data_IF_459170591867
#
_entry.id   IF_459170591867
#
_cell.length_a   1.000
_cell.length_b   1.000
_cell.length_c   1.000
_cell.angle_alpha   90.00
_cell.angle_beta   90.00
_cell.angle_gamma   90.00
#
_symmetry.space_group_name_H-M   'P 1'
#
loop_
_entity.id
_entity.type
_entity.pdbx_description
1 polymer ?
#
# COMPACT_ATOMS: atom_id res chain seq x y z
N UNK A 1 27.98 71.82 -23.47
CA UNK A 1 27.69 71.12 -22.35
C UNK A 1 26.03 71.47 -22.35
N UNK A 2 25.10 70.67 -22.20
CA UNK A 2 23.28 70.18 -22.65
C UNK A 2 22.95 71.78 -21.86
N UNK A 3 21.51 72.34 -22.12
CA UNK A 3 20.92 73.31 -22.21
C UNK A 3 19.38 72.39 -21.28
N UNK A 4 18.83 72.73 -20.63
CA UNK A 4 17.41 73.28 -20.86
C UNK A 4 16.52 72.24 -20.35
N UNK A 5 15.12 72.76 -19.58
CA UNK A 5 14.00 72.85 -19.61
C UNK A 5 13.33 71.70 -19.45
N UNK A 6 12.88 71.35 -17.82
CA UNK A 6 11.31 71.54 -17.83
C UNK A 6 10.35 70.64 -18.30
N UNK A 7 9.54 69.93 -17.65
CA UNK A 7 7.95 70.15 -17.46
C UNK A 7 7.29 69.29 -17.02
N UNK A 8 6.41 69.91 -16.23
CA UNK A 8 5.55 68.72 -15.34
C UNK A 8 4.21 68.24 -16.39
N UNK A 9 3.60 67.12 -16.15
CA UNK A 9 2.30 66.64 -16.54
C UNK A 9 1.89 65.33 -15.92
N UNK A 10 0.61 65.30 -14.70
CA UNK A 10 -0.31 66.12 -14.17
C UNK A 10 -1.44 64.70 -15.13
N UNK A 11 -2.04 64.09 -14.87
CA UNK A 11 -3.33 63.81 -14.47
C UNK A 11 -3.77 62.82 -14.08
N UNK A 12 -4.51 62.93 -13.06
CA UNK A 12 -5.45 61.81 -12.11
C UNK A 12 -6.71 61.00 -12.75
N UNK A 13 -7.78 59.87 -12.59
CA UNK A 13 -8.74 59.78 -12.83
C UNK A 13 -8.75 58.53 -12.88
N UNK A 14 -9.79 57.52 -12.66
CA UNK A 14 -10.65 57.54 -10.86
C UNK A 14 -11.61 56.52 -11.95
N UNK A 15 -11.50 55.57 -10.40
CA UNK A 15 -13.05 54.28 -9.98
C UNK A 15 -13.47 53.80 -11.19
N UNK A 16 -13.71 52.72 -11.53
CA UNK A 16 -15.27 51.64 -11.31
C UNK A 16 -15.25 50.64 -11.08
N UNK A 17 -16.24 50.03 -10.10
CA UNK A 17 -16.48 48.85 -9.86
C UNK A 17 -17.91 48.19 -10.92
N UNK A 18 -17.95 47.21 -11.18
CA UNK A 18 -19.13 46.23 -11.49
C UNK A 18 -18.98 45.08 -11.28
N UNK A 19 -20.15 44.76 -10.22
CA UNK A 19 -20.40 43.64 -9.66
C UNK A 19 -21.32 43.23 -10.43
N UNK A 20 -21.87 42.19 -11.19
CA UNK A 20 -23.26 41.86 -11.85
C UNK A 20 -22.88 40.16 -11.87
N UNK A 21 -23.39 39.04 -11.17
CA UNK A 21 -24.84 38.80 -10.49
C UNK A 21 -25.33 37.92 -11.41
N UNK A 22 -26.01 37.35 -11.25
CA UNK A 22 -27.34 36.35 -11.65
C UNK A 22 -26.02 34.67 -12.21
N UNK A 23 -26.52 33.62 -11.71
CA UNK A 23 -27.81 32.92 -11.06
C UNK A 23 -28.09 31.67 -11.41
N UNK A 24 -28.05 31.19 -10.82
CA UNK A 24 -28.56 29.38 -11.75
C UNK A 24 -28.18 28.27 -10.86
N UNK A 25 -29.08 28.11 -9.58
CA UNK A 25 -29.60 26.93 -8.85
C UNK A 25 -30.27 25.69 -9.78
N UNK A 26 -30.03 24.62 -10.52
CA UNK A 26 -30.59 23.70 -10.96
C UNK A 26 -29.83 22.04 -10.04
N UNK A 27 -30.30 21.78 -9.42
CA UNK A 27 -29.77 20.34 -8.79
C UNK A 27 -30.16 19.54 -10.27
N UNK A 28 -29.10 18.36 -10.88
CA UNK A 28 -29.34 17.19 -11.14
C UNK A 28 -28.25 16.54 -10.81
N UNK A 29 -28.76 15.25 -10.61
CA UNK A 29 -28.69 13.98 -9.84
C UNK A 29 -27.01 13.87 -10.60
N UNK A 30 -26.73 13.43 -9.39
CA UNK A 30 -25.28 12.63 -9.52
C UNK A 30 -25.35 11.37 -10.25
N UNK A 31 -25.03 11.06 -10.99
CA UNK A 31 -24.77 9.65 -11.80
C UNK A 31 -23.28 9.09 -11.40
N UNK A 32 -22.69 9.33 -10.58
CA UNK A 32 -21.39 8.53 -10.81
C UNK A 32 -21.17 7.36 -11.61
N UNK A 33 -20.41 8.29 -12.75
CA UNK A 33 -19.52 7.45 -13.64
C UNK A 33 -18.30 7.97 -13.28
N UNK A 34 -17.96 7.43 -11.93
CA UNK A 34 -16.75 7.83 -12.29
C UNK A 34 -15.20 6.72 -12.57
N UNK A 35 -15.41 7.13 -14.43
CA UNK A 35 -14.54 6.62 -14.97
C UNK A 35 -13.30 7.77 -14.30
N UNK A 36 -11.79 6.78 -14.51
CA UNK A 36 -10.57 8.05 -13.86
C UNK A 36 -10.26 8.67 -14.97
N UNK A 37 -9.90 10.23 -14.66
CA UNK A 37 -9.90 11.02 -16.02
C UNK A 37 -8.23 10.67 -16.37
N UNK A 38 -8.41 9.86 -17.77
CA UNK A 38 -7.02 9.87 -18.42
C UNK A 38 -6.51 10.70 -18.46
N UNK A 39 -5.62 11.08 -17.66
CA UNK A 39 -4.57 11.89 -17.78
C UNK A 39 -4.12 12.02 -19.59
N UNK A 40 -4.19 12.43 -20.21
CA UNK A 40 -3.72 12.89 -21.73
C UNK A 40 -2.27 13.53 -21.65
N UNK A 41 -1.39 12.77 -22.22
CA UNK A 41 0.15 12.73 -22.48
C UNK A 41 0.18 13.67 -22.82
N UNK A 42 0.01 15.18 -22.86
CA UNK A 42 0.31 16.47 -23.59
C UNK A 42 1.71 17.13 -23.25
N UNK A 43 2.13 16.51 -22.73
CA UNK A 43 3.69 17.02 -22.03
C UNK A 43 4.82 15.77 -22.18
N UNK A 44 6.32 16.17 -22.85
CA UNK A 44 7.35 15.80 -23.13
C UNK A 44 7.65 14.54 -21.52
N UNK A 45 7.40 13.43 -21.85
CA UNK A 45 7.99 12.85 -20.74
C UNK A 45 9.69 12.43 -19.76
N UNK A 46 9.69 13.18 -18.48
CA UNK A 46 11.28 13.33 -18.40
C UNK A 46 11.97 11.43 -18.21
N UNK A 47 13.29 11.88 -18.65
CA UNK A 47 13.96 10.72 -18.25
C UNK A 47 14.34 10.38 -16.45
N UNK A 48 13.87 8.91 -16.25
CA UNK A 48 14.09 8.84 -15.10
C UNK A 48 13.15 7.50 -14.76
N UNK A 49 13.88 6.81 -13.59
CA UNK A 49 12.85 5.45 -12.93
C UNK A 49 12.00 6.05 -11.97
N UNK A 50 10.64 5.72 -12.36
CA UNK A 50 9.27 6.37 -11.71
C UNK A 50 8.44 4.75 -11.09
N UNK A 51 7.85 5.20 -9.57
CA UNK A 51 7.37 4.18 -9.09
C UNK A 51 5.99 4.42 -8.26
N UNK A 52 4.84 3.86 -8.66
CA UNK A 52 3.59 4.26 -8.05
C UNK A 52 3.40 2.48 -7.36
N UNK A 53 2.25 2.80 -5.86
CA UNK A 53 2.08 1.66 -5.36
C UNK A 53 0.86 1.97 -4.34
N UNK A 54 -0.50 1.28 -4.71
CA UNK A 54 -1.83 1.50 -3.88
C UNK A 54 -1.40 0.81 -2.55
N UNK A 55 -2.23 1.51 -1.85
CA UNK A 55 -2.26 1.13 -0.01
C UNK A 55 -2.89 -0.73 0.12
N UNK A 56 -1.94 -1.14 0.84
CA UNK A 56 -2.54 -2.74 1.25
C UNK A 56 -4.19 -2.36 1.45
N UNK A 57 -4.45 -3.74 0.99
CA UNK A 57 -5.88 -4.00 0.80
C UNK A 57 -6.19 -5.39 0.85
N UNK A 58 -7.27 -5.77 1.59
CA UNK A 58 -7.41 -7.54 1.96
C UNK A 58 -6.10 -8.72 1.47
N UNK A 59 -5.06 -7.70 2.49
CA UNK A 59 -3.76 -8.84 2.59
C UNK A 59 -3.26 -8.76 1.15
N UNK A 60 -3.22 -7.50 -0.18
CA UNK A 60 -2.47 -7.29 -0.91
C UNK A 60 -2.35 -5.90 -1.34
N UNK A 61 -1.23 -5.67 -2.36
CA UNK A 61 -1.60 -4.30 -2.80
C UNK A 61 -0.84 -4.67 -4.37
N UNK A 62 -0.97 -3.41 -5.49
CA UNK A 62 -0.61 -3.62 -6.43
C UNK A 62 0.28 -2.45 -6.44
N UNK A 63 1.74 -2.58 -7.04
CA UNK A 63 2.44 -2.29 -7.27
C UNK A 63 3.12 -1.80 -8.95
N UNK A 64 3.60 -0.53 -9.69
CA UNK A 64 3.58 -0.46 -10.78
C UNK A 64 5.12 0.58 -10.80
N UNK A 65 6.33 -0.49 -12.15
CA UNK A 65 7.82 0.61 -12.38
C UNK A 65 7.43 1.00 -13.46
N UNK A 66 8.26 2.21 -13.53
CA UNK A 66 8.14 2.77 -15.10
C UNK A 66 9.84 2.91 -15.27
N UNK A 67 10.46 3.04 -16.69
CA UNK A 67 11.56 3.88 -16.69
C UNK A 67 11.06 4.48 -18.19
N UNK A 68 11.51 5.92 -18.26
CA UNK A 68 11.79 6.57 -19.27
C UNK A 68 13.36 7.23 -19.33
N UNK A 69 13.15 6.89 -21.11
CA UNK A 69 14.84 7.30 -21.53
C UNK A 69 14.78 8.39 -22.56
N UNK A 70 15.44 9.22 -22.84
CA UNK A 70 14.96 10.04 -24.51
C UNK A 70 13.23 10.59 -24.15
N UNK A 71 12.86 10.92 -23.57
CA UNK A 71 11.46 10.54 -23.38
C UNK A 71 10.50 10.19 -24.33
N UNK A 72 10.65 8.79 -23.98
CA UNK A 72 10.13 7.47 -24.27
C UNK A 72 10.13 6.78 -23.25
N UNK A 73 9.06 5.90 -23.21
CA UNK A 73 9.19 4.73 -21.96
C UNK A 73 9.86 3.76 -22.45
N UNK A 74 10.81 3.66 -22.17
CA UNK A 74 11.52 2.27 -22.04
C UNK A 74 11.54 0.93 -21.63
N UNK A 75 10.65 0.85 -20.19
CA UNK A 75 10.35 -0.66 -19.66
C UNK A 75 9.11 -0.07 -18.84
N UNK A 76 8.11 -0.90 -18.40
CA UNK A 76 6.98 -0.68 -17.46
C UNK A 76 7.23 -2.18 -17.30
N UNK A 77 6.53 -2.28 -15.35
CA UNK A 77 6.32 -3.05 -14.99
C UNK A 77 4.77 -3.24 -13.82
N UNK A 78 3.82 -4.01 -13.90
CA UNK A 78 2.87 -3.87 -12.76
C UNK A 78 2.50 -5.64 -12.46
N UNK A 79 2.61 -5.21 -11.19
CA UNK A 79 2.10 -6.29 -9.80
C UNK A 79 1.56 -6.41 -9.08
N UNK A 80 0.85 -7.41 -8.70
CA UNK A 80 0.20 -7.52 -7.18
C UNK A 80 0.66 -8.24 -6.54
N UNK A 81 1.03 -7.74 -5.41
CA UNK A 81 1.82 -8.17 -4.79
C UNK A 81 0.93 -9.04 -2.91
N UNK A 82 1.31 -9.86 -2.47
CA UNK A 82 1.07 -10.39 -1.29
C UNK A 82 1.96 -9.85 0.31
N UNK A 83 1.15 -9.29 0.41
CA UNK A 83 1.49 -8.19 1.92
C UNK A 83 2.32 -9.07 2.57
N UNK A 84 1.92 -10.07 3.30
CA UNK A 84 3.20 -11.32 3.89
C UNK A 84 4.39 -11.60 3.57
N UNK A 85 4.25 -12.11 2.31
CA UNK A 85 5.31 -12.58 1.87
C UNK A 85 6.12 -11.84 1.08
N UNK A 86 5.53 -11.01 0.75
CA UNK A 86 6.21 -10.05 -0.66
C UNK A 86 6.11 -10.95 -1.95
N UNK A 87 5.46 -11.91 -2.40
CA UNK A 87 5.45 -12.24 -3.48
C UNK A 87 4.49 -11.77 -4.53
N UNK A 88 4.97 -12.11 -5.46
CA UNK A 88 3.62 -11.54 -6.58
C UNK A 88 2.41 -12.39 -6.55
N UNK A 89 1.07 -12.25 -7.10
CA UNK A 89 0.44 -13.13 -7.34
C UNK A 89 0.78 -14.34 -7.90
N UNK A 90 0.89 -15.95 -7.38
CA UNK A 90 0.64 -16.79 -8.37
C UNK A 90 -0.20 -17.91 -8.00
N UNK A 91 0.05 -18.96 -9.05
CA UNK A 91 -1.04 -20.13 -8.93
C UNK A 91 -1.28 -20.87 -6.98
N UNK A 92 -0.02 -20.62 -6.32
CA UNK A 92 0.48 -20.98 -4.93
C UNK A 92 -0.09 -20.11 -4.06
N UNK A 93 0.09 -18.92 -4.05
CA UNK A 93 -0.21 -17.77 -3.04
C UNK A 93 -1.54 -16.87 -3.21
N UNK A 94 -2.16 -17.20 -4.61
CA UNK A 94 -3.22 -16.57 -4.98
C UNK A 94 -4.69 -17.85 -5.40
N UNK A 95 -4.50 -18.92 -4.90
CA UNK A 95 -5.16 -19.95 -5.91
C UNK A 95 -7.06 -20.20 -5.80
N UNK A 96 -7.28 -19.16 -5.05
CA UNK A 96 -8.97 -19.30 -5.06
C UNK A 96 -9.45 -17.98 -6.27
N UNK A 97 -8.82 -17.86 -6.45
CA UNK A 97 -9.14 -16.62 -7.86
C UNK A 97 -8.14 -16.28 -8.90
N UNK A 98 -7.39 -17.46 -9.53
CA UNK A 98 -6.26 -17.40 -10.26
C UNK A 98 -6.62 -16.94 -11.43
N UNK A 99 -7.71 -16.86 -11.87
CA UNK A 99 -8.50 -15.93 -13.18
C UNK A 99 -7.92 -14.51 -13.21
N UNK A 100 -7.52 -13.85 -12.14
CA UNK A 100 -6.72 -12.90 -12.38
C UNK A 100 -5.59 -12.74 -13.02
N UNK A 101 -4.44 -13.91 -12.72
CA UNK A 101 -3.01 -13.76 -13.21
C UNK A 101 -2.50 -13.31 -14.90
N UNK A 102 -3.78 -14.22 -15.59
CA UNK A 102 -3.55 -14.03 -17.35
C UNK A 102 -4.24 -12.31 -17.59
N UNK A 103 -5.11 -11.79 -16.48
CA UNK A 103 -5.57 -10.39 -16.97
C UNK A 103 -4.58 -9.58 -16.50
N UNK A 104 -3.43 -10.03 -15.32
CA UNK A 104 -2.18 -9.01 -14.82
C UNK A 104 -1.04 -9.51 -16.29
N UNK A 105 -0.42 -10.44 -16.28
CA UNK A 105 0.09 -10.68 -17.81
C UNK A 105 -0.28 -10.14 -19.14
N UNK A 106 -1.60 -9.32 -19.24
CA UNK A 106 -1.61 -8.82 -20.76
C UNK A 106 -2.07 -7.87 -20.26
N UNK A 107 -2.07 -7.27 -19.23
CA UNK A 107 -1.76 -5.72 -18.98
C UNK A 107 -0.40 -5.30 -19.12
N UNK A 108 0.02 -5.81 -18.68
CA UNK A 108 1.69 -5.43 -18.53
C UNK A 108 1.89 -6.42 -20.34
N UNK A 109 1.71 -6.75 -20.92
CA UNK A 109 2.17 -7.46 -22.45
C UNK A 109 1.36 -5.83 -22.99
N UNK A 110 0.15 -5.79 -23.21
CA UNK A 110 -0.43 -4.85 -23.84
C UNK A 110 -0.08 -3.10 -23.49
N UNK A 111 0.00 -2.78 -22.90
CA UNK A 111 0.97 -1.41 -22.20
C UNK A 111 2.03 -1.31 -22.36
N UNK A 112 3.27 -2.63 -22.59
CA UNK A 112 4.56 -2.46 -23.08
C UNK A 112 4.45 -2.68 -24.23
N UNK A 113 3.65 -2.97 -25.05
CA UNK A 113 3.45 -2.79 -26.86
C UNK A 113 2.87 -1.51 -27.35
N UNK A 114 1.48 -0.89 -26.36
CA UNK A 114 1.19 0.24 -26.76
C UNK A 114 1.65 1.54 -26.19
N UNK A 115 1.89 1.44 -24.32
CA UNK A 115 2.60 2.69 -24.48
C UNK A 115 1.91 3.78 -23.95
N UNK A 116 0.24 3.39 -24.44
CA UNK A 116 -1.04 4.10 -24.38
C UNK A 116 -2.20 3.51 -23.76
N UNK A 117 -2.57 3.98 -22.54
CA UNK A 117 -4.04 3.05 -22.34
C UNK A 117 -5.21 3.48 -22.52
N UNK A 118 -5.47 4.50 -23.46
CA UNK A 118 -6.80 4.32 -24.96
C UNK A 118 -6.17 3.75 -25.53
N UNK A 119 -5.52 3.13 -26.10
CA UNK A 119 -5.53 2.08 -26.91
C UNK A 119 -4.97 0.18 -26.14
N UNK A 120 -5.17 0.37 -24.91
CA UNK A 120 -5.84 -1.00 -24.64
C UNK A 120 -6.92 -2.04 -24.59
N UNK A 121 -6.75 -2.58 -24.80
CA UNK A 121 -8.65 -3.53 -25.07
C UNK A 121 -8.67 -4.84 -23.67
N UNK A 122 -9.70 -4.49 -23.17
CA UNK A 122 -10.06 -4.35 -21.89
C UNK A 122 -11.44 -5.36 -21.88
N UNK A 123 -11.77 -6.15 -22.99
CA UNK A 123 -13.11 -7.27 -23.22
C UNK A 123 -12.53 -8.11 -22.44
N UNK A 124 -11.14 -8.46 -22.23
CA UNK A 124 -11.08 -10.00 -21.26
C UNK A 124 -11.18 -10.02 -19.60
N UNK A 125 -11.88 -8.52 -19.18
CA UNK A 125 -11.50 -8.28 -17.70
C UNK A 125 -12.77 -8.40 -16.48
N UNK A 126 -13.98 -9.34 -17.18
CA UNK A 126 -14.85 -9.93 -16.61
C UNK A 126 -14.31 -10.40 -15.24
N UNK A 127 -14.56 -9.99 -14.07
CA UNK A 127 -14.78 -10.54 -12.67
C UNK A 127 -12.99 -9.62 -12.30
N UNK A 128 -12.52 -8.97 -12.97
CA UNK A 128 -10.84 -8.60 -12.60
C UNK A 128 -11.30 -7.13 -12.30
N UNK A 129 -12.18 -6.65 -12.36
CA UNK A 129 -12.32 -5.00 -12.62
C UNK A 129 -11.72 -3.90 -11.93
N UNK A 130 -11.59 -4.30 -10.31
CA UNK A 130 -10.42 -3.84 -9.21
C UNK A 130 -8.71 -3.99 -9.69
N UNK A 131 -8.51 -4.89 -10.56
CA UNK A 131 -7.52 -5.08 -10.88
C UNK A 131 -7.15 -3.79 -12.05
N UNK A 132 -8.16 -4.06 -12.99
CA UNK A 132 -7.88 -3.02 -13.94
C UNK A 132 -7.83 -1.23 -13.44
N UNK A 133 -9.03 -1.06 -12.86
CA UNK A 133 -8.86 0.28 -12.27
C UNK A 133 -7.72 0.68 -11.63
N UNK A 134 -6.94 -0.45 -11.06
CA UNK A 134 -5.68 0.06 -10.41
C UNK A 134 -4.98 0.07 -10.69
N UNK A 135 -4.78 -0.95 -12.09
CA UNK A 135 -3.79 -0.78 -13.18
C UNK A 135 -3.49 0.83 -13.73
N UNK A 136 -4.54 1.13 -13.86
CA UNK A 136 -5.07 2.23 -14.63
C UNK A 136 -4.96 3.87 -13.84
N UNK A 137 -5.13 3.65 -12.79
CA UNK A 137 -4.63 4.23 -11.59
C UNK A 137 -3.30 4.56 -11.37
N UNK A 138 -2.16 3.37 -11.28
CA UNK A 138 -0.97 3.71 -11.27
C UNK A 138 -0.01 3.84 -12.71
N UNK A 139 -0.71 3.58 -13.79
CA UNK A 139 -0.08 3.97 -15.06
C UNK A 139 0.01 6.07 -14.84
N UNK A 140 -1.20 6.25 -14.54
CA UNK A 140 -1.90 7.22 -14.45
C UNK A 140 -1.16 8.46 -13.31
N UNK A 141 -0.33 7.72 -12.46
CA UNK A 141 0.43 8.48 -11.84
C UNK A 141 1.70 8.44 -11.90
N UNK A 142 2.09 7.23 -12.88
CA UNK A 142 3.66 7.60 -13.30
C UNK A 142 3.86 7.97 -14.43
N UNK A 143 2.85 8.24 -15.06
CA UNK A 143 2.82 9.46 -16.33
C UNK A 143 2.84 10.73 -15.80
N UNK A 144 2.20 11.30 -14.82
CA UNK A 144 2.09 12.25 -14.05
C UNK A 144 3.30 12.80 -13.33
N UNK A 145 3.65 11.73 -12.55
CA UNK A 145 5.25 10.98 -11.89
C UNK A 145 6.49 11.83 -13.44
N UNK A 146 6.23 11.31 -14.09
CA UNK A 146 7.41 11.53 -15.42
C UNK A 146 7.44 12.86 -15.99
N UNK A 147 5.97 13.27 -15.95
CA UNK A 147 5.66 14.64 -16.63
C UNK A 147 6.59 15.92 -15.51
N UNK A 148 6.40 15.16 -14.45
CA UNK A 148 6.65 16.31 -13.23
C UNK A 148 7.82 16.33 -12.96
N UNK A 149 8.47 15.22 -13.93
CA UNK A 149 10.56 14.97 -13.09
C UNK A 149 10.45 14.78 -11.80
N UNK A 150 9.34 13.77 -11.05
CA UNK A 150 9.40 13.19 -9.91
C UNK A 150 9.78 11.76 -9.84
N UNK A 151 11.10 11.68 -10.07
CA UNK A 151 12.06 10.37 -10.26
C UNK A 151 11.75 9.66 -8.75
N UNK A 152 11.88 8.77 -8.66
CA UNK A 152 12.03 7.75 -7.56
C UNK A 152 13.27 6.96 -7.34
N UNK A 153 13.75 7.71 -6.19
CA UNK A 153 15.11 6.87 -5.41
C UNK A 153 15.04 6.09 -4.49
N UNK A 154 15.72 4.53 -4.75
CA UNK A 154 15.35 3.34 -4.14
C UNK A 154 16.15 3.73 -2.75
N UNK A 155 14.88 3.49 -1.97
CA UNK A 155 15.48 4.06 0.39
C UNK A 155 16.27 3.30 0.75
N UNK A 156 16.09 1.53 0.28
CA UNK A 156 16.85 0.43 0.95
C UNK A 156 17.47 -0.12 -0.02
N UNK A 157 18.38 -1.27 0.44
CA UNK A 157 18.85 -2.34 -0.63
C UNK A 157 17.89 -3.20 -0.77
N UNK A 158 17.45 -4.17 -1.73
CA UNK A 158 16.76 -5.15 -2.26
C UNK A 158 17.30 -6.59 -1.67
N UNK A 159 16.44 -7.36 -1.06
CA UNK A 159 16.90 -8.89 -0.04
C UNK A 159 15.84 -9.27 0.82
N UNK A 160 15.93 -9.82 1.44
CA UNK A 160 15.36 -10.57 2.51
C UNK A 160 15.93 -10.33 4.19
N UNK A 161 14.86 -9.62 4.66
CA UNK A 161 16.05 -8.96 6.48
C UNK A 161 14.80 -10.13 7.47
N UNK A 162 15.98 -10.48 8.43
CA UNK A 162 15.32 -11.26 9.52
C UNK A 162 15.69 -10.62 10.88
N UNK A 163 14.81 -10.67 11.47
CA UNK A 163 14.57 -10.26 12.80
C UNK A 163 14.10 -10.84 13.99
N UNK A 164 14.73 -11.00 15.26
CA UNK A 164 14.27 -11.41 15.93
C UNK A 164 14.28 -10.52 18.03
N UNK A 165 13.42 -10.84 18.03
CA UNK A 165 13.20 -9.53 19.56
C UNK A 165 14.28 -10.28 20.79
N UNK A 166 14.91 -9.37 21.60
CA UNK A 166 16.17 -9.22 22.16
C UNK A 166 15.76 -10.42 23.80
N UNK A 167 14.21 -10.48 23.64
CA UNK A 167 13.52 -11.36 25.10
C UNK A 167 12.14 -11.66 24.72
N UNK A 168 11.85 -12.61 25.40
CA UNK A 168 10.75 -13.57 25.05
C UNK A 168 9.38 -12.83 25.99
N UNK A 169 8.14 -12.47 25.25
CA UNK A 169 6.76 -12.24 26.82
C UNK A 169 6.17 -13.70 26.90
N UNK A 170 6.37 -14.08 27.71
CA UNK A 170 5.73 -15.40 28.70
C UNK A 170 5.89 -16.99 27.86
N UNK A 171 7.28 -16.95 27.46
CA UNK A 171 7.48 -18.51 26.42
C UNK A 171 7.09 -17.84 25.16
N UNK A 172 7.17 -16.93 24.06
CA UNK A 172 6.65 -16.39 23.06
C UNK A 172 7.66 -15.26 22.29
N UNK A 173 8.57 -15.46 21.64
CA UNK A 173 9.80 -14.88 20.88
C UNK A 173 8.76 -13.74 19.53
N UNK A 174 8.74 -12.41 19.37
CA UNK A 174 8.56 -11.98 18.25
C UNK A 174 9.75 -11.97 17.21
N UNK A 175 9.29 -12.58 16.14
CA UNK A 175 9.98 -12.39 14.80
C UNK A 175 9.71 -11.68 13.59
N UNK A 176 10.45 -11.50 12.79
CA UNK A 176 9.99 -10.83 11.62
C UNK A 176 10.72 -11.02 10.42
N UNK A 177 10.12 -11.56 9.19
CA UNK A 177 10.69 -11.73 7.41
C UNK A 177 10.11 -10.21 6.98
N UNK A 178 11.00 -9.71 6.57
CA UNK A 178 10.53 -8.26 5.27
C UNK A 178 11.22 -8.80 4.35
N UNK A 179 10.41 -8.41 3.34
CA UNK A 179 10.76 -8.07 2.07
C UNK A 179 11.23 -6.95 1.65
N UNK A 180 12.00 -6.79 0.14
CA UNK A 180 12.51 -5.63 -0.08
C UNK A 180 12.61 -5.61 -1.61
N UNK A 181 12.07 -5.11 -2.16
CA UNK A 181 12.31 -4.97 -3.83
C UNK A 181 12.42 -3.21 -4.29
N UNK A 182 13.05 -3.15 -5.40
CA UNK A 182 12.69 -1.64 -5.74
C UNK A 182 13.43 -0.63 -4.74
N UNK A 183 13.90 -1.11 -3.69
CA UNK A 183 14.06 -0.31 -2.60
C UNK A 183 12.90 -0.30 -1.71
N UNK A 184 11.91 -0.97 -2.20
CA UNK A 184 10.18 -1.10 -1.11
C UNK A 184 10.27 -1.70 -0.38
N UNK A 185 9.57 -1.35 0.75
CA UNK A 185 9.07 -2.79 1.47
C UNK A 185 7.61 -3.39 1.14
N UNK A 186 8.11 -4.64 0.33
CA UNK A 186 6.37 -5.14 0.18
C UNK A 186 6.46 -6.63 0.49
N UNK A 187 6.87 -7.13 1.64
CA UNK A 187 6.35 -8.16 2.34
C UNK A 187 6.80 -8.14 3.78
N UNK A 188 5.97 -7.91 4.97
CA UNK A 188 6.18 -8.10 5.98
C UNK A 188 5.64 -9.21 6.76
N UNK A 189 6.10 -10.07 7.59
CA UNK A 189 5.57 -11.62 8.38
C UNK A 189 6.08 -11.61 9.45
N UNK A 190 5.86 -10.40 10.66
CA UNK A 190 6.08 -10.28 11.95
C UNK A 190 5.03 -12.07 12.33
N UNK A 191 5.26 -12.75 13.44
CA UNK A 191 4.52 -13.33 14.05
C UNK A 191 5.36 -13.27 15.31
N UNK A 192 4.72 -14.32 16.55
CA UNK A 192 5.38 -14.32 17.73
C UNK A 192 5.26 -16.27 17.74
N UNK A 193 6.80 -16.75 18.00
CA UNK A 193 6.83 -18.48 18.10
C UNK A 193 7.38 -18.92 19.52
N UNK A 194 6.84 -19.91 20.14
CA UNK A 194 7.36 -20.74 21.22
C UNK A 194 8.37 -20.89 21.31
N UNK A 195 9.05 -20.15 22.34
CA UNK A 195 10.21 -21.12 22.46
C UNK A 195 10.30 -22.29 23.67
N UNK A 196 9.41 -22.43 23.92
CA UNK A 196 9.28 -23.99 24.80
C UNK A 196 8.39 -24.65 24.50
N UNK A 197 7.95 -25.72 24.88
CA UNK A 197 6.30 -26.59 25.24
C UNK A 197 5.84 -25.18 26.33
N UNK A 198 4.71 -25.14 26.10
CA UNK A 198 3.86 -24.31 26.26
C UNK A 198 2.32 -25.14 26.71
N UNK A 199 1.58 -24.32 28.22
CA UNK A 199 0.63 -24.52 27.95
C UNK A 199 -0.60 -23.56 27.75
N UNK A 200 -1.04 -23.71 26.37
CA UNK A 200 -1.89 -22.15 25.60
C UNK A 200 -3.49 -22.62 25.87
N UNK A 201 -4.30 -21.50 25.66
CA UNK A 201 -5.78 -21.77 24.92
C UNK A 201 -5.89 -20.93 23.72
N UNK A 202 -7.29 -21.87 23.29
CA UNK A 202 -7.74 -20.99 22.17
C UNK A 202 -9.49 -21.06 22.30
N UNK A 203 -10.02 -20.56 21.63
CA UNK A 203 -11.10 -19.47 21.67
C UNK A 203 -11.99 -20.60 21.05
N UNK A 204 -12.90 -21.15 21.74
CA UNK A 204 -14.01 -22.01 21.40
C UNK A 204 -15.18 -21.53 20.28
N UNK A 205 -15.06 -21.75 18.68
CA UNK A 205 -16.35 -21.43 18.10
C UNK A 205 -17.01 -22.38 17.98
N UNK A 206 -18.78 -21.37 17.74
CA UNK A 206 -19.58 -22.33 17.03
C UNK A 206 -19.99 -22.91 15.89
N UNK A 207 -20.61 -23.35 15.34
CA UNK A 207 -21.19 -23.85 14.18
C UNK A 207 -21.14 -22.53 12.43
N UNK A 208 -21.34 -21.31 13.14
CA UNK A 208 -21.19 -19.84 12.62
C UNK A 208 -19.71 -19.29 13.05
N UNK A 209 -18.95 -20.21 13.47
CA UNK A 209 -17.76 -19.32 13.75
C UNK A 209 -17.54 -18.24 14.42
N UNK A 210 -18.44 -18.19 15.56
CA UNK A 210 -18.91 -16.78 16.18
C UNK A 210 -18.42 -17.52 17.87
N UNK A 211 -17.29 -17.10 18.55
CA UNK A 211 -17.28 -17.57 20.15
C UNK A 211 -18.30 -18.03 21.09
N UNK A 212 -18.06 -19.10 21.41
CA UNK A 212 -19.32 -19.33 22.35
C UNK A 212 -18.54 -18.70 23.65
N UNK A 213 -19.53 -18.26 24.35
CA UNK A 213 -19.50 -17.84 25.73
C UNK A 213 -20.19 -18.68 26.84
N UNK A 214 -19.19 -18.12 27.74
CA UNK A 214 -19.47 -18.68 29.27
C UNK A 214 -20.80 -17.97 29.88
N UNK A 215 -21.14 -18.42 30.86
CA UNK A 215 -22.26 -17.89 31.97
C UNK A 215 -22.39 -16.57 32.38
N UNK A 216 -21.06 -16.01 32.32
CA UNK A 216 -20.56 -14.40 33.10
C UNK A 216 -20.47 -13.22 31.09
N UNK A 217 -20.78 -14.18 30.04
CA UNK A 217 -20.75 -13.45 28.96
C UNK A 217 -19.29 -13.33 28.27
N UNK A 218 -18.30 -14.15 29.18
CA UNK A 218 -16.66 -14.18 27.65
C UNK A 218 -16.56 -15.52 27.26
N UNK A 219 -15.94 -15.22 26.04
CA UNK A 219 -15.43 -16.12 25.82
C UNK A 219 -15.01 -17.65 25.91
N UNK A 220 -15.58 -19.10 25.58
CA UNK A 220 -15.31 -20.29 26.15
C UNK A 220 -13.69 -20.78 25.92
N UNK A 221 -13.18 -20.91 26.29
CA UNK A 221 -11.08 -21.77 25.66
C UNK A 221 -11.13 -22.72 26.17
N UNK A 222 -10.77 -23.94 25.06
CA UNK A 222 -9.87 -24.99 26.05
C UNK A 222 -8.59 -24.77 25.33
N UNK A 223 -7.50 -25.52 26.30
CA UNK A 223 -6.31 -25.88 26.70
C UNK A 223 -5.91 -26.27 25.58
N UNK A 224 -4.46 -26.14 25.24
CA UNK A 224 -4.01 -26.45 24.06
C UNK A 224 -2.33 -26.46 24.36
N UNK A 225 -1.67 -27.88 24.12
CA UNK A 225 -0.06 -27.39 24.31
C UNK A 225 0.44 -27.23 22.88
N UNK A 226 1.13 -26.16 23.20
CA UNK A 226 1.99 -25.47 22.47
C UNK A 226 3.60 -26.28 22.29
N UNK A 227 3.98 -26.46 21.22
CA UNK A 227 5.60 -26.93 20.90
C UNK A 227 6.44 -25.91 20.44
N UNK A 228 7.48 -26.14 20.37
CA UNK A 228 8.71 -25.01 20.72
C UNK A 228 8.62 -24.69 18.63
N UNK A 229 8.43 -23.30 18.67
CA UNK A 229 8.59 -22.98 17.30
C UNK A 229 7.41 -22.94 16.66
N UNK A 230 6.56 -23.48 16.96
CA UNK A 230 4.97 -23.17 16.71
C UNK A 230 4.37 -21.51 16.52
N UNK A 231 3.98 -20.46 16.07
CA UNK A 231 3.68 -19.47 15.76
C UNK A 231 2.43 -19.37 16.21
N UNK A 232 1.97 -18.45 17.28
CA UNK A 232 0.56 -17.57 17.80
C UNK A 232 -0.18 -17.71 16.46
N UNK A 233 -1.39 -18.55 17.14
CA UNK A 233 -2.61 -18.55 16.10
C UNK A 233 -3.65 -18.55 16.64
N UNK A 234 -5.08 -18.66 16.15
CA UNK A 234 -6.08 -18.71 16.17
C UNK A 234 -6.33 -20.16 16.90
N UNK A 235 -5.53 -21.42 16.76
CA UNK A 235 -5.72 -22.45 17.48
C UNK A 235 -4.85 -22.33 18.34
N UNK A 236 -4.20 -21.34 19.27
CA UNK A 236 -3.41 -21.85 19.99
C UNK A 236 -3.04 -20.78 20.94
N UNK A 237 -4.03 -19.53 20.33
CA UNK A 237 -3.88 -18.37 21.39
C UNK A 237 -5.43 -17.82 21.36
N UNK A 238 -5.58 -17.38 22.48
CA UNK A 238 -7.21 -16.88 22.97
C UNK A 238 -7.29 -15.34 22.95
N UNK A 239 -6.38 -14.92 22.25
CA UNK A 239 -6.84 -13.37 22.05
C UNK A 239 -6.44 -12.80 20.68
N UNK A 240 -7.36 -12.85 19.70
CA UNK A 240 -7.64 -12.92 18.76
C UNK A 240 -7.58 -11.42 17.92
N UNK A 241 -7.83 -10.32 18.99
CA UNK A 241 -7.56 -9.21 18.31
C UNK A 241 -5.85 -8.90 17.93
N UNK A 242 -4.78 -9.51 18.73
CA UNK A 242 -3.54 -9.57 18.33
C UNK A 242 -3.06 -9.69 17.16
N UNK A 243 -3.99 -10.71 16.22
CA UNK A 243 -3.60 -10.92 14.72
C UNK A 243 -3.65 -9.74 14.07
N UNK A 244 -4.70 -9.02 14.73
CA UNK A 244 -5.79 -7.50 13.91
C UNK A 244 -4.88 -6.67 14.19
N UNK A 245 -4.15 -6.53 15.43
CA UNK A 245 -2.79 -5.91 15.51
C UNK A 245 -1.22 -5.90 14.20
N UNK A 246 -1.56 -7.56 14.34
CA UNK A 246 -0.28 -7.76 13.50
C UNK A 246 0.06 -7.28 12.44
N UNK A 247 -1.55 -7.61 11.80
CA UNK A 247 -1.78 -7.35 10.49
C UNK A 247 -1.82 -5.88 9.62
N UNK A 248 -2.62 -4.97 10.80
CA UNK A 248 -2.66 -3.45 11.11
C UNK A 248 -1.41 -3.04 11.10
N UNK A 249 -0.43 -3.27 11.67
CA UNK A 249 0.97 -2.63 11.84
C UNK A 249 2.19 -3.05 10.57
N UNK A 250 1.81 -4.24 9.65
CA UNK A 250 2.39 -4.93 8.70
C UNK A 250 1.90 -3.79 7.45
N UNK A 251 0.52 -3.30 7.48
CA UNK A 251 0.22 -2.77 6.31
C UNK A 251 0.17 -0.91 6.40
N UNK A 252 0.84 -0.79 7.84
CA UNK A 252 1.03 1.14 7.93
C UNK A 252 2.36 0.81 7.55
N UNK A 253 3.20 -0.41 8.22
CA UNK A 253 4.70 -0.64 7.27
C UNK A 253 5.28 -0.49 5.63
N UNK A 254 4.15 -1.58 5.17
CA UNK A 254 4.20 -1.54 4.14
C UNK A 254 3.94 0.00 3.26
N UNK A 255 2.79 0.29 3.75
CA UNK A 255 2.12 1.76 3.17
C UNK A 255 2.77 3.08 3.24
N UNK A 256 3.88 2.72 4.48
CA UNK A 256 4.60 4.21 4.82
C UNK A 256 6.06 3.49 4.37
N UNK A 257 6.21 2.70 3.79
CA UNK A 257 7.47 2.30 3.43
C UNK A 257 8.63 2.19 4.63
N UNK A 258 8.51 2.20 5.51
CA UNK A 258 9.15 2.47 7.23
C UNK A 258 8.22 2.46 8.46
N UNK A 259 9.18 2.37 9.67
CA UNK A 259 8.12 2.75 10.55
C UNK A 259 8.56 4.35 11.32
N UNK A 260 8.99 5.10 10.44
CA UNK A 260 8.66 6.92 10.28
C UNK A 260 7.35 7.54 10.75
N UNK A 261 7.08 8.13 11.36
CA UNK A 261 5.90 8.83 11.51
C UNK A 261 4.75 7.66 11.30
N UNK A 262 4.59 6.69 11.75
CA UNK A 262 2.89 6.18 11.79
C UNK A 262 2.23 5.91 12.51
N UNK A 263 1.02 6.27 12.02
CA UNK A 263 -0.22 6.53 13.39
C UNK A 263 -0.58 5.15 13.59
N UNK A 264 -0.04 4.40 14.51
CA UNK A 264 0.20 3.47 15.39
C UNK A 264 -1.02 3.33 16.36
N UNK A 265 -1.28 4.50 17.03
CA UNK A 265 -2.37 4.89 18.50
C UNK A 265 -3.68 4.43 17.69
N UNK A 266 -3.80 4.27 16.24
CA UNK A 266 -5.15 4.04 15.27
C UNK A 266 -5.15 2.55 15.67
N UNK A 267 -4.19 2.13 15.58
CA UNK A 267 -4.79 0.55 16.45
C UNK A 267 -4.70 0.22 17.35
N UNK A 268 -6.26 -0.40 17.62
CA UNK A 268 -6.55 -1.11 18.91
C UNK A 268 -6.07 -2.50 19.07
N UNK A 269 -5.66 -2.66 20.81
CA UNK A 269 -5.28 -3.82 20.90
C UNK A 269 -4.49 -3.79 22.02
N UNK A 270 -3.25 -4.52 21.49
CA UNK A 270 -2.08 -5.21 22.36
C UNK A 270 -0.67 -4.46 22.18
N UNK A 271 -0.94 -2.98 23.13
CA UNK A 271 -0.09 -2.12 22.58
C UNK A 271 1.63 -2.72 22.97
N UNK A 272 1.69 -3.75 24.24
CA UNK A 272 3.28 -4.40 24.17
C UNK A 272 3.65 -4.88 23.26
N UNK A 273 2.57 -5.67 22.18
CA UNK A 273 3.29 -6.67 21.00
C UNK A 273 3.90 -5.70 20.05
N UNK A 274 2.38 -4.44 20.01
CA UNK A 274 3.25 -3.56 18.81
C UNK A 274 4.36 -2.57 19.18
N UNK A 275 4.74 -2.34 20.08
CA UNK A 275 6.22 -2.05 20.49
C UNK A 275 7.58 -2.62 20.12
N UNK A 276 6.95 -4.30 20.38
CA UNK A 276 8.12 -5.30 20.07
C UNK A 276 7.83 -5.81 18.61
N UNK A 277 6.81 -5.25 17.65
CA UNK A 277 6.85 -5.28 16.41
C UNK A 277 7.68 -4.10 15.71
N UNK A 278 7.59 -2.73 16.28
CA UNK A 278 8.16 -1.81 15.36
C UNK A 278 9.85 -1.78 15.74
N UNK A 279 10.16 -2.66 16.78
CA UNK A 279 11.37 -2.77 17.63
C UNK A 279 12.09 -3.53 16.67
N UNK A 280 11.55 -4.78 16.00
CA UNK A 280 12.04 -6.13 15.63
C UNK A 280 12.06 -5.58 14.07
N UNK A 281 11.35 -4.53 13.53
CA UNK A 281 10.70 -4.45 12.28
C UNK A 281 12.42 -3.41 11.89
N UNK A 282 12.42 -2.31 13.01
CA UNK A 282 13.63 -1.33 12.61
C UNK A 282 14.99 -2.24 12.88
N UNK A 283 14.87 -3.44 13.45
CA UNK A 283 16.41 -3.92 14.08
C UNK A 283 16.12 -4.69 12.50
N UNK A 284 15.49 -4.87 11.88
CA UNK A 284 15.58 -5.96 10.66
C UNK A 284 15.99 -4.40 9.49
N UNK A 285 15.25 -3.70 9.09
CA UNK A 285 15.44 -2.75 7.77
C UNK A 285 16.84 -1.89 8.48
N UNK A 286 17.26 -1.96 9.78
CA UNK A 286 19.10 -1.81 9.93
C UNK A 286 20.26 -2.02 8.99
N UNK A 287 19.66 -3.44 8.33
CA UNK A 287 20.58 -4.04 7.72
C UNK A 287 20.10 -3.96 6.38
N UNK A 288 19.60 -3.20 5.58
CA UNK A 288 19.02 -2.50 4.32
C UNK A 288 18.91 -1.65 4.27
N UNK A 289 20.00 -0.79 4.98
CA UNK A 289 20.03 0.75 5.07
C UNK A 289 21.49 1.06 4.60
#
# INVERSE_FOLDING_TARGET
MKKRLSLIFLVTVLIAALVVGCGGQDQDAATDDDAADVVEADGELQDGFYLAKSPVDHGNFSMATMEVVDGEIESFKYSEIMATTGEEKNEENYSAYTEVLPVIEDLNEQFNEKKDLSEMDYDATTGCTGTVETFEELVNELLAKAQAGDTYTPVYTDGEYNAKADEDSRGWLGEVNIVIRDGQIVGVDYFEAAIEELESSRIILDEHGDPELDDDGNPKTEEVTVKPGERKSNENYNYPELFDTIEAVQELVINNNGTEDLDVDAITGSTGSRDIMIEVIEKALADAK
#
